data_IF_248462500930
#
_entry.id   IF_248462500930
#
_cell.length_a   1.000
_cell.length_b   1.000
_cell.length_c   1.000
_cell.angle_alpha   90.00
_cell.angle_beta   90.00
_cell.angle_gamma   90.00
#
_symmetry.space_group_name_H-M   'P 1'
#
loop_
_entity.id
_entity.type
_entity.pdbx_description
1 polymer ?
#
# COMPACT_ATOMS: atom_id res chain seq x y z
N UNK A 1 -52.43 -10.51 -42.64
CA UNK A 1 -50.88 -9.89 -43.10
C UNK A 1 -51.09 -9.11 -41.70
N UNK A 2 -51.92 -8.27 -41.18
CA UNK A 2 -52.21 -7.48 -40.22
C UNK A 2 -51.43 -7.65 -38.87
N UNK A 3 -52.26 -8.98 -38.67
CA UNK A 3 -52.46 -9.35 -37.51
C UNK A 3 -51.01 -10.45 -36.96
N UNK A 4 -50.09 -11.14 -37.82
CA UNK A 4 -49.02 -11.32 -37.23
C UNK A 4 -48.37 -10.41 -36.74
N UNK A 5 -48.21 -9.31 -37.81
CA UNK A 5 -46.84 -7.82 -37.68
C UNK A 5 -47.76 -7.20 -36.37
N UNK A 6 -48.49 -7.30 -36.04
CA UNK A 6 -49.28 -6.58 -34.28
C UNK A 6 -48.31 -7.87 -33.15
N UNK A 7 -48.48 -9.12 -33.31
CA UNK A 7 -47.98 -10.06 -32.61
C UNK A 7 -46.78 -9.91 -32.46
N UNK A 8 -45.74 -10.01 -33.93
CA UNK A 8 -44.74 -10.06 -33.85
C UNK A 8 -44.26 -8.87 -33.36
N UNK A 9 -44.61 -7.54 -33.36
CA UNK A 9 -44.11 -6.29 -32.69
C UNK A 9 -44.40 -6.50 -30.93
N UNK A 10 -45.14 -6.95 -30.68
CA UNK A 10 -45.49 -7.36 -29.46
C UNK A 10 -44.36 -7.60 -28.37
N UNK A 11 -43.73 -9.50 -29.12
CA UNK A 11 -43.22 -9.46 -28.64
C UNK A 11 -41.68 -9.55 -28.53
N UNK A 12 -41.27 -8.47 -29.73
CA UNK A 12 -40.07 -7.59 -30.13
C UNK A 12 -40.36 -6.80 -28.91
N UNK A 13 -41.12 -5.68 -28.81
CA UNK A 13 -40.93 -5.16 -27.11
C UNK A 13 -40.86 -5.56 -25.90
N UNK A 14 -41.50 -6.38 -25.55
CA UNK A 14 -41.27 -7.72 -24.62
C UNK A 14 -39.73 -8.17 -24.43
N UNK A 15 -39.30 -8.96 -25.30
CA UNK A 15 -37.72 -9.22 -25.55
C UNK A 15 -36.73 -7.63 -25.08
N UNK A 16 -37.40 -6.65 -26.11
CA UNK A 16 -36.14 -5.92 -25.95
C UNK A 16 -36.03 -5.28 -24.95
N UNK A 17 -37.28 -4.87 -24.01
CA UNK A 17 -37.96 -4.67 -22.58
C UNK A 17 -37.18 -5.86 -21.49
N UNK A 18 -36.73 -7.07 -21.20
CA UNK A 18 -36.46 -7.74 -20.75
C UNK A 18 -34.62 -7.82 -21.13
N UNK A 19 -34.37 -7.52 -22.06
CA UNK A 19 -32.93 -7.53 -22.42
C UNK A 19 -32.62 -5.91 -22.24
N UNK A 20 -33.27 -4.89 -22.15
CA UNK A 20 -32.66 -3.74 -21.41
C UNK A 20 -32.31 -3.56 -19.54
N UNK A 21 -33.63 -4.37 -18.82
CA UNK A 21 -33.87 -4.93 -17.67
C UNK A 21 -32.09 -5.46 -17.66
N UNK A 22 -32.16 -6.55 -17.98
CA UNK A 22 -30.61 -7.23 -17.64
C UNK A 22 -29.84 -6.20 -18.06
N UNK A 23 -29.72 -5.63 -18.73
CA UNK A 23 -28.48 -4.79 -18.85
C UNK A 23 -28.68 -3.88 -17.93
N UNK A 24 -29.55 -3.05 -17.61
CA UNK A 24 -29.50 -2.20 -16.51
C UNK A 24 -29.17 -2.71 -14.88
N UNK A 25 -29.70 -3.48 -14.63
CA UNK A 25 -29.10 -4.83 -13.44
C UNK A 25 -27.83 -5.19 -13.45
N UNK A 26 -27.40 -5.51 -14.61
CA UNK A 26 -25.96 -5.87 -14.69
C UNK A 26 -24.98 -4.55 -14.29
N UNK A 27 -24.94 -3.24 -15.40
CA UNK A 27 -24.32 -2.58 -14.74
C UNK A 27 -25.03 -1.58 -13.45
N UNK A 28 -26.11 -2.10 -12.65
CA UNK A 28 -26.07 -1.51 -11.34
C UNK A 28 -25.43 -2.43 -10.73
N UNK A 29 -25.24 -3.54 -10.77
CA UNK A 29 -24.41 -4.63 -9.93
C UNK A 29 -23.26 -4.39 -10.22
N UNK A 30 -22.39 -3.85 -10.99
CA UNK A 30 -21.38 -3.57 -11.60
C UNK A 30 -20.54 -2.21 -10.85
N UNK A 31 -21.31 -0.90 -10.92
CA UNK A 31 -21.09 -0.18 -10.25
C UNK A 31 -20.86 0.03 -9.07
N UNK A 32 -22.14 -0.88 -8.27
CA UNK A 32 -21.67 -1.16 -6.64
C UNK A 32 -20.37 -2.03 -6.27
N UNK A 33 -19.88 -3.35 -7.13
CA UNK A 33 -19.41 -3.75 -7.04
C UNK A 33 -18.09 -3.04 -7.18
N UNK A 34 -17.70 -2.24 -7.82
CA UNK A 34 -16.52 -0.90 -8.55
C UNK A 34 -16.19 -0.24 -6.81
N UNK A 35 -17.85 0.69 -6.99
CA UNK A 35 -17.21 1.13 -5.78
C UNK A 35 -16.96 0.50 -4.42
N UNK A 36 -17.25 -0.87 -3.86
CA UNK A 36 -16.94 -1.41 -2.89
C UNK A 36 -15.68 -2.04 -2.64
N UNK A 37 -15.16 -2.62 -4.29
CA UNK A 37 -13.53 -2.92 -4.02
C UNK A 37 -12.60 -1.30 -3.82
N UNK A 38 -13.03 -0.28 -4.84
CA UNK A 38 -12.45 1.09 -4.24
C UNK A 38 -12.11 1.49 -2.65
N UNK A 39 -13.35 1.03 -1.84
CA UNK A 39 -13.59 1.48 -1.17
C UNK A 39 -12.49 0.40 -0.17
N UNK A 40 -12.90 -1.06 -0.52
CA UNK A 40 -12.07 -1.37 0.59
C UNK A 40 -10.29 -1.47 0.41
N UNK A 41 -10.17 -0.99 -0.94
CA UNK A 41 -8.78 -0.52 -1.16
C UNK A 41 -8.13 0.63 -0.55
N UNK A 42 -9.33 1.66 -0.42
CA UNK A 42 -8.77 2.84 -0.46
C UNK A 42 -8.79 2.62 1.60
N UNK A 43 -9.71 1.96 2.16
CA UNK A 43 -9.51 1.87 3.78
C UNK A 43 -8.21 0.85 4.20
N UNK A 44 -8.09 0.23 3.22
CA UNK A 44 -7.02 -0.41 3.60
C UNK A 44 -5.36 0.28 3.53
N UNK A 45 -5.22 0.99 2.57
CA UNK A 45 -4.24 1.93 2.39
C UNK A 45 -4.12 2.87 3.47
N UNK A 46 -5.25 3.25 3.88
CA UNK A 46 -5.51 4.40 5.36
C UNK A 46 -5.08 3.96 6.30
N UNK A 47 -5.39 2.65 6.84
CA UNK A 47 -5.02 1.64 7.63
C UNK A 47 -3.76 1.46 7.75
N UNK A 48 -3.14 1.34 6.50
CA UNK A 48 -1.12 0.87 6.67
C UNK A 48 -0.87 2.21 6.66
N UNK A 49 -1.01 3.26 6.12
CA UNK A 49 -0.71 4.75 6.13
C UNK A 49 -0.99 4.88 7.68
N UNK A 50 -1.56 4.54 8.38
CA UNK A 50 -2.06 5.15 9.91
C UNK A 50 -0.53 4.63 10.89
N UNK A 51 -0.51 3.01 10.29
CA UNK A 51 -0.02 2.54 11.18
C UNK A 51 1.73 2.17 11.00
N UNK A 52 2.33 3.13 9.61
CA UNK A 52 3.30 3.55 9.29
C UNK A 52 3.47 4.81 9.68
N UNK A 53 2.75 5.80 10.34
CA UNK A 53 2.81 6.94 10.65
C UNK A 53 3.29 6.67 12.09
N UNK A 54 2.38 5.63 13.04
CA UNK A 54 2.87 5.38 14.24
C UNK A 54 4.01 4.53 14.49
N UNK A 55 4.22 3.61 13.53
CA UNK A 55 6.07 3.38 13.21
C UNK A 55 6.85 4.47 13.39
N UNK A 56 6.78 5.14 12.40
CA UNK A 56 7.78 7.03 12.02
C UNK A 56 8.23 7.48 13.40
N UNK A 57 7.04 7.56 14.09
CA UNK A 57 6.56 7.94 16.01
C UNK A 57 7.86 7.30 16.87
N UNK A 58 8.31 6.29 16.66
CA UNK A 58 9.41 5.25 16.94
C UNK A 58 10.56 5.61 17.43
N UNK A 59 11.23 6.71 16.26
CA UNK A 59 12.39 6.86 15.91
C UNK A 59 12.59 8.48 17.02
N UNK A 60 13.58 8.01 17.55
CA UNK A 60 13.75 9.30 18.19
C UNK A 60 14.06 10.68 17.88
N UNK A 61 14.66 10.51 16.49
CA UNK A 61 15.21 11.78 15.48
C UNK A 61 14.36 12.19 14.34
N UNK A 62 13.89 13.46 15.10
CA UNK A 62 12.82 14.51 14.44
C UNK A 62 13.09 14.76 13.00
N UNK A 63 14.25 14.63 12.59
CA UNK A 63 14.66 14.89 11.67
C UNK A 63 14.72 13.61 10.40
N UNK A 64 14.55 12.55 10.99
CA UNK A 64 14.33 11.35 10.07
C UNK A 64 13.06 11.18 10.40
N UNK A 65 12.47 11.28 11.50
CA UNK A 65 10.98 11.60 11.11
C UNK A 65 10.17 12.49 10.20
N UNK A 66 10.65 13.41 10.02
CA UNK A 66 10.39 14.16 8.83
C UNK A 66 10.75 13.33 7.03
N UNK A 67 12.11 13.15 7.10
CA UNK A 67 12.39 12.34 5.96
C UNK A 67 11.60 11.02 5.95
N UNK A 68 11.17 9.69 6.83
CA UNK A 68 10.19 9.32 6.21
C UNK A 68 8.85 9.53 6.17
N UNK A 69 8.09 10.51 6.81
CA UNK A 69 7.04 11.08 6.60
C UNK A 69 6.73 11.35 5.19
N UNK A 70 8.04 12.11 4.85
CA UNK A 70 7.66 12.68 3.35
C UNK A 70 8.55 11.71 2.09
N UNK A 71 8.68 10.44 2.80
CA UNK A 71 8.78 9.45 1.75
C UNK A 71 7.21 8.51 1.78
N UNK A 72 6.33 8.71 3.14
CA UNK A 72 5.99 7.78 3.05
C UNK A 72 4.18 8.57 2.33
N UNK A 73 4.33 9.93 2.37
CA UNK A 73 3.69 10.68 1.59
C UNK A 73 3.66 10.23 0.30
N UNK A 74 4.90 10.50 -0.23
CA UNK A 74 5.33 10.42 -1.96
C UNK A 74 4.92 9.18 -2.30
N UNK A 75 5.19 7.66 -1.42
CA UNK A 75 4.68 6.39 -1.46
C UNK A 75 3.30 5.99 -1.79
N UNK A 76 2.80 5.92 -0.24
CA UNK A 76 1.36 5.89 -0.18
C UNK A 76 0.23 6.34 -0.21
N UNK A 77 0.15 7.68 -0.12
CA UNK A 77 -0.23 8.89 -0.09
C UNK A 77 -0.47 9.29 -1.93
N UNK A 78 0.39 8.64 -2.42
CA UNK A 78 0.87 8.64 -3.88
C UNK A 78 -0.25 7.82 -4.61
N UNK A 79 -0.10 6.28 -3.69
CA UNK A 79 -0.69 5.51 -4.47
C UNK A 79 -2.56 5.66 -4.14
N UNK A 80 -2.68 6.03 -2.63
CA UNK A 80 -4.04 6.56 -2.61
C UNK A 80 -4.75 7.71 -3.34
N UNK A 81 -4.06 8.40 -4.00
CA UNK A 81 -4.48 9.40 -5.22
C UNK A 81 -4.69 8.94 -6.18
N UNK A 82 -3.89 7.88 -6.63
CA UNK A 82 -3.94 7.36 -7.68
C UNK A 82 -5.15 6.42 -7.90
N UNK A 83 -5.57 5.59 -7.00
CA UNK A 83 -6.32 4.73 -6.74
C UNK A 83 -7.72 5.55 -6.44
N UNK A 84 -7.66 6.70 -6.23
CA UNK A 84 -9.43 7.58 -6.48
C UNK A 84 -8.92 8.05 -7.40
N UNK A 85 -8.07 8.36 -8.41
CA UNK A 85 -7.97 8.68 -10.00
C UNK A 85 -8.76 7.55 -10.96
N UNK A 86 -7.82 6.69 -10.74
CA UNK A 86 -8.70 5.32 -11.32
C UNK A 86 -10.09 5.43 -10.99
N UNK A 87 -10.77 5.43 -10.15
CA UNK A 87 -11.95 5.21 -9.58
C UNK A 87 -12.90 6.33 -10.34
N UNK A 88 -12.43 7.60 -10.24
CA UNK A 88 -13.52 8.67 -10.88
C UNK A 88 -13.22 8.45 -12.33
N UNK A 89 -12.20 8.17 -12.95
CA UNK A 89 -12.47 8.09 -14.03
C UNK A 89 -13.29 6.61 -15.04
N UNK A 90 -13.29 5.87 -14.09
CA UNK A 90 -14.11 4.52 -14.21
C UNK A 90 -15.61 4.90 -13.72
N UNK A 91 -15.89 5.52 -13.10
CA UNK A 91 -17.01 5.91 -12.52
C UNK A 91 -17.78 6.93 -14.03
N UNK A 92 -16.74 8.03 -14.52
CA UNK A 92 -17.17 8.87 -15.76
C UNK A 92 -17.50 7.80 -16.65
N UNK A 93 -16.78 6.84 -16.83
CA UNK A 93 -16.67 6.02 -18.24
C UNK A 93 -18.36 5.06 -18.12
N UNK A 94 -18.80 5.00 -16.95
CA UNK A 94 -20.24 4.35 -16.98
C UNK A 94 -21.41 5.16 -16.80
N UNK A 95 -21.09 6.62 -16.58
CA UNK A 95 -22.23 7.75 -16.27
C UNK A 95 -22.18 8.65 -17.53
N UNK A 96 -22.75 8.12 -18.23
CA UNK A 96 -22.86 9.12 -20.11
C UNK A 96 -23.72 10.06 -19.44
N UNK A 97 -24.86 10.42 -18.74
CA UNK A 97 -25.94 11.39 -18.76
C UNK A 97 -25.75 12.01 -17.81
N UNK A 98 -25.26 13.44 -18.19
CA UNK A 98 -25.37 14.88 -17.67
C UNK A 98 -26.09 15.12 -16.16
N UNK A 99 -25.70 14.33 -15.40
CA UNK A 99 -26.39 15.26 -14.13
C UNK A 99 -24.84 15.28 -13.14
N UNK A 100 -23.89 14.93 -13.66
CA UNK A 100 -22.73 14.68 -12.35
C UNK A 100 -21.55 16.45 -12.39
N UNK A 101 -22.17 16.99 -12.70
CA UNK A 101 -21.16 18.01 -12.87
C UNK A 101 -20.55 18.74 -11.63
N UNK A 102 -21.60 19.05 -10.91
CA UNK A 102 -21.37 19.34 -9.21
C UNK A 102 -20.26 18.34 -8.57
N UNK A 103 -21.24 17.01 -8.43
CA UNK A 103 -20.60 15.77 -7.71
C UNK A 103 -18.73 15.32 -8.28
N UNK A 104 -18.65 15.64 -9.86
CA UNK A 104 -17.47 15.58 -10.57
C UNK A 104 -16.46 16.29 -10.13
N UNK A 105 -16.67 17.44 -9.85
CA UNK A 105 -15.67 19.10 -9.29
C UNK A 105 -15.14 18.67 -7.86
N UNK A 106 -16.33 18.55 -7.34
CA UNK A 106 -16.36 18.61 -5.27
C UNK A 106 -15.11 17.38 -5.20
N UNK A 107 -15.42 16.01 -6.03
CA UNK A 107 -14.26 15.36 -5.99
C UNK A 107 -13.06 15.60 -6.58
N UNK A 108 -13.01 16.30 -7.93
CA UNK A 108 -11.74 16.86 -8.68
C UNK A 108 -11.09 17.66 -7.53
N UNK A 109 -12.18 18.58 -7.12
CA UNK A 109 -11.08 19.59 -6.09
C UNK A 109 -10.86 18.86 -4.74
N UNK A 110 -11.49 18.04 -4.14
CA UNK A 110 -10.59 17.38 -3.27
C UNK A 110 -9.62 16.18 -3.74
N UNK A 111 -9.69 15.64 -4.64
CA UNK A 111 -8.03 15.02 -5.43
C UNK A 111 -7.13 16.19 -5.84
N UNK A 112 -7.24 17.48 -6.08
CA UNK A 112 -6.32 18.48 -6.18
C UNK A 112 -5.89 18.77 -4.75
N UNK A 113 -6.72 18.52 -3.40
CA UNK A 113 -6.15 19.23 -2.32
C UNK A 113 -5.28 18.19 -2.00
N UNK A 114 -5.61 16.88 -2.12
CA UNK A 114 -5.24 15.55 -1.56
C UNK A 114 -3.77 15.35 -2.40
N UNK A 115 -3.94 15.91 -3.46
CA UNK A 115 -2.26 15.97 -4.63
C UNK A 115 -1.45 17.05 -3.85
N UNK A 116 -2.03 18.02 -3.25
CA UNK A 116 -0.70 19.39 -2.49
C UNK A 116 -0.30 18.86 -1.47
N UNK A 117 -1.21 18.39 -0.75
CA UNK A 117 -1.00 17.76 0.38
C UNK A 117 0.13 16.47 0.71
N UNK A 118 0.27 16.10 -0.38
CA UNK A 118 1.41 15.50 -0.50
C UNK A 118 2.97 15.52 -0.83
N UNK A 119 3.08 17.14 -1.04
CA UNK A 119 4.02 17.91 -0.55
C UNK A 119 4.07 18.56 0.42
N UNK A 120 3.74 18.69 1.61
CA UNK A 120 3.31 18.98 2.48
C UNK A 120 4.31 18.22 3.57
N UNK A 121 5.47 19.04 4.41
CA UNK A 121 5.82 19.00 5.67
C UNK A 121 4.48 18.20 6.79
N UNK A 122 3.44 18.72 7.16
CA UNK A 122 2.58 18.31 7.55
C UNK A 122 1.58 17.29 7.00
N UNK A 123 1.56 16.12 8.20
CA UNK A 123 0.79 14.99 7.95
C UNK A 123 -0.66 15.33 8.22
N UNK A 124 -0.94 16.27 9.37
CA UNK A 124 -2.17 16.82 9.59
C UNK A 124 -2.81 17.38 8.59
N UNK A 125 -2.14 18.35 7.79
CA UNK A 125 -2.79 18.48 6.46
C UNK A 125 -2.75 17.61 5.22
N UNK A 126 -2.16 16.22 5.38
CA UNK A 126 -3.06 14.71 4.21
C UNK A 126 -3.92 14.62 5.27
N UNK A 127 -3.67 14.41 6.36
CA UNK A 127 -5.14 13.89 7.08
C UNK A 127 -6.39 15.04 7.05
N UNK A 128 -6.50 16.04 6.92
CA UNK A 128 -7.88 16.57 6.49
C UNK A 128 -7.93 17.00 5.24
N UNK A 129 -7.21 16.82 4.14
CA UNK A 129 -7.65 16.45 2.74
C UNK A 129 -7.94 15.30 2.20
N UNK A 130 -7.66 13.83 3.21
CA UNK A 130 -8.41 12.74 3.22
C UNK A 130 -9.86 12.75 3.96
N UNK A 131 -9.91 12.98 4.72
CA UNK A 131 -12.00 13.37 5.34
C UNK A 131 -12.51 13.79 4.37
N UNK A 132 -11.46 15.10 3.56
CA UNK A 132 -12.46 15.85 2.89
C UNK A 132 -12.86 14.59 1.66
N UNK A 133 -11.68 14.24 0.85
CA UNK A 133 -11.87 13.10 0.14
C UNK A 133 -12.52 12.26 0.21
N UNK A 134 -13.22 11.65 1.33
CA UNK A 134 -13.80 10.44 1.98
C UNK A 134 -15.26 10.87 1.92
N UNK A 135 -15.30 12.28 2.15
CA UNK A 135 -17.01 13.24 2.47
C UNK A 135 -17.21 13.18 1.11
N UNK A 136 -16.57 12.97 0.04
CA UNK A 136 -16.52 13.83 -1.76
C UNK A 136 -16.95 12.55 -2.11
N UNK A 137 -16.78 11.20 -1.44
CA UNK A 137 -16.95 9.51 -2.43
C UNK A 137 -17.65 9.09 -1.80
N UNK A 138 -18.86 9.35 -0.42
CA UNK A 138 -19.42 8.96 0.36
C UNK A 138 -19.03 7.84 1.20
N UNK A 139 -18.17 7.63 1.38
CA UNK A 139 -16.88 6.44 2.22
C UNK A 139 -16.87 7.27 3.64
N UNK A 140 -17.45 6.35 4.71
CA UNK A 140 -17.37 6.33 6.01
C UNK A 140 -16.37 5.68 6.66
N UNK A 141 -15.26 6.26 7.39
CA UNK A 141 -14.42 5.43 8.22
C UNK A 141 -15.13 5.23 9.16
N UNK A 142 -14.96 3.85 9.75
CA UNK A 142 -15.47 2.92 11.22
C UNK A 142 -14.11 3.66 11.78
N UNK A 143 -14.86 3.64 12.88
CA UNK A 143 -13.64 3.82 14.44
C UNK A 143 -13.27 2.56 14.60
N UNK A 144 -11.61 2.78 14.99
CA UNK A 144 -10.78 1.86 14.64
C UNK A 144 -10.86 1.04 15.57
N UNK A 145 -11.17 -0.26 15.06
CA UNK A 145 -10.80 -1.75 15.68
C UNK A 145 -9.90 -2.05 16.45
N UNK A 146 -9.56 -2.31 17.79
CA UNK A 146 -8.23 -2.60 18.30
C UNK A 146 -7.65 -4.22 17.70
N UNK A 147 -9.02 -5.15 17.88
CA UNK A 147 -8.87 -6.27 17.65
C UNK A 147 -8.44 -6.64 15.99
N UNK A 148 -9.32 -5.63 14.75
CA UNK A 148 -8.80 -5.90 13.95
C UNK A 148 -7.45 -5.18 13.03
N UNK A 149 -7.06 -4.26 14.30
CA UNK A 149 -5.33 -3.45 13.98
C UNK A 149 -4.76 -4.47 13.95
N UNK A 150 -4.73 -5.47 15.03
CA UNK A 150 -3.80 -6.93 15.49
C UNK A 150 -3.38 -7.78 14.61
N UNK A 151 -5.41 -8.23 13.94
CA UNK A 151 -5.21 -8.91 12.73
C UNK A 151 -4.44 -8.93 11.55
N UNK A 152 -4.70 -7.14 11.27
CA UNK A 152 -4.06 -6.62 10.12
C UNK A 152 -2.60 -6.96 10.39
N UNK A 153 -1.85 -6.49 11.30
CA UNK A 153 -0.12 -6.05 11.65
C UNK A 153 -0.03 -7.80 11.25
N UNK A 154 -0.71 -8.82 11.92
CA UNK A 154 -0.29 -9.97 11.92
C UNK A 154 -0.01 -11.12 10.12
N UNK A 155 -1.26 -9.94 9.83
CA UNK A 155 -1.22 -10.18 8.30
C UNK A 155 -0.21 -9.46 7.35
N UNK A 156 -0.13 -8.47 7.88
CA UNK A 156 0.95 -7.46 6.94
C UNK A 156 2.48 -8.37 7.10
N UNK A 157 2.49 -9.15 8.61
CA UNK A 157 4.22 -9.66 8.87
C UNK A 157 3.66 -10.97 8.23
N UNK A 158 3.11 -11.87 7.97
CA UNK A 158 2.80 -13.13 7.03
C UNK A 158 2.94 -13.06 5.57
N UNK A 159 2.46 -11.69 4.83
CA UNK A 159 2.85 -10.78 3.68
C UNK A 159 4.51 -10.97 3.46
N UNK A 160 5.00 -10.11 4.81
CA UNK A 160 6.27 -10.05 4.43
C UNK A 160 7.67 -11.18 4.76
N UNK A 161 6.65 -12.11 5.51
CA UNK A 161 7.66 -13.36 5.63
C UNK A 161 7.27 -14.24 4.23
N UNK A 162 6.25 -14.42 3.61
CA UNK A 162 6.12 -14.78 2.49
C UNK A 162 6.88 -14.38 1.37
N UNK A 163 7.00 -13.07 0.85
CA UNK A 163 7.77 -12.15 0.54
C UNK A 163 9.10 -12.64 0.33
N UNK A 164 9.82 -12.60 1.61
CA UNK A 164 10.59 -13.00 1.83
C UNK A 164 11.53 -14.16 1.59
N UNK A 165 10.79 -15.33 1.34
CA UNK A 165 10.98 -16.44 0.80
C UNK A 165 10.81 -16.71 -0.07
N UNK A 166 10.25 -15.54 -0.90
CA UNK A 166 10.25 -15.66 -2.78
C UNK A 166 11.28 -15.27 -3.05
N UNK A 167 12.19 -14.91 -2.32
CA UNK A 167 13.34 -13.72 -3.08
C UNK A 167 14.42 -14.50 -3.02
N UNK A 168 14.83 -14.99 -4.20
CA UNK A 168 16.14 -15.75 -4.65
C UNK A 168 17.24 -14.86 -5.10
N UNK A 169 16.77 -13.64 -6.00
CA UNK A 169 18.24 -13.03 -6.59
C UNK A 169 18.03 -11.60 -6.24
N UNK A 170 17.52 -10.97 -5.26
CA UNK A 170 17.78 -9.50 -4.78
C UNK A 170 18.03 -9.44 -3.38
N UNK A 171 19.64 -9.38 -2.82
CA UNK A 171 20.24 -9.45 -1.71
C UNK A 171 19.70 -7.93 -0.83
N UNK A 172 19.60 -6.85 -1.69
CA UNK A 172 19.36 -5.49 -1.21
C UNK A 172 17.23 -5.76 -0.47
N UNK A 173 16.66 -6.07 -1.91
CA UNK A 173 15.52 -6.62 -0.88
C UNK A 173 15.42 -7.38 -0.06
N UNK A 174 16.15 -8.91 0.41
CA UNK A 174 16.07 -9.44 1.57
C UNK A 174 16.33 -8.57 2.40
N UNK A 175 17.46 -7.57 3.03
CA UNK A 175 17.80 -7.42 4.00
C UNK A 175 16.73 -6.28 4.43
N UNK A 176 16.27 -5.09 3.22
CA UNK A 176 15.01 -4.21 3.51
C UNK A 176 13.81 -4.89 4.36
N UNK A 177 13.66 -5.94 3.24
CA UNK A 177 12.26 -6.86 4.29
C UNK A 177 12.98 -7.23 5.75
N UNK A 178 13.73 -7.99 5.93
CA UNK A 178 14.44 -8.45 6.88
C UNK A 178 14.38 -7.43 7.88
N UNK A 179 15.01 -6.36 7.43
CA UNK A 179 14.59 -4.64 9.09
C UNK A 179 13.16 -4.60 9.17
N UNK A 180 12.04 -4.55 7.86
CA UNK A 180 11.16 -4.34 8.35
C UNK A 180 10.38 -5.29 8.92
N UNK A 181 10.16 -6.73 8.99
CA UNK A 181 9.81 -7.76 9.86
C UNK A 181 10.59 -7.43 11.16
N UNK A 182 11.65 -7.53 11.19
CA UNK A 182 12.13 -7.08 12.81
C UNK A 182 11.78 -5.93 13.47
N UNK A 183 11.46 -4.71 12.90
CA UNK A 183 11.22 -3.57 13.21
C UNK A 183 9.15 -3.25 13.70
N UNK A 184 8.72 -4.57 13.00
CA UNK A 184 7.22 -4.48 13.39
C UNK A 184 7.47 -5.79 13.99
N UNK A 185 8.01 -6.22 14.69
CA UNK A 185 8.11 -7.46 15.75
C UNK A 185 8.65 -6.92 16.96
N UNK A 186 9.60 -6.00 17.00
CA UNK A 186 10.29 -4.80 18.36
C UNK A 186 9.06 -3.82 18.57
N UNK A 187 8.41 -3.33 18.06
CA UNK A 187 7.79 -2.33 17.80
C UNK A 187 5.85 -2.34 17.74
N UNK A 188 5.66 -3.22 17.74
CA UNK A 188 4.34 -3.94 17.25
C UNK A 188 3.67 -2.54 15.78
N UNK A 189 4.19 -1.85 15.12
CA UNK A 189 3.76 -1.46 14.21
C UNK A 189 4.76 -1.34 13.03
N UNK A 190 3.81 -0.67 12.22
CA UNK A 190 4.51 -1.38 10.62
C UNK A 190 5.85 -0.12 10.40
N UNK A 191 5.97 -0.47 9.09
CA UNK A 191 6.24 0.65 8.46
C UNK A 191 7.31 0.00 7.21
N UNK A 192 7.16 1.01 6.27
CA UNK A 192 7.07 1.43 4.93
C UNK A 192 8.50 2.24 4.63
N UNK A 193 9.74 1.72 4.06
CA UNK A 193 10.75 2.62 3.54
C UNK A 193 11.62 2.55 2.13
N UNK A 194 12.46 2.58 1.52
CA UNK A 194 13.20 2.25 0.32
C UNK A 194 14.41 2.40 1.30
N UNK A 195 15.15 1.22 -0.01
CA UNK A 195 16.19 0.99 0.67
C UNK A 195 17.35 2.26 1.39
N UNK A 196 17.35 3.33 0.60
CA UNK A 196 18.33 4.77 1.18
C UNK A 196 18.38 4.72 2.74
N UNK A 197 16.55 4.41 3.41
CA UNK A 197 16.60 4.02 4.62
C UNK A 197 17.23 3.29 5.70
N UNK A 198 17.41 1.96 5.40
CA UNK A 198 18.02 0.60 5.63
C UNK A 198 18.90 0.87 6.70
N UNK A 199 20.13 1.63 6.54
CA UNK A 199 21.16 2.17 7.70
C UNK A 199 20.68 2.95 9.06
N UNK A 200 19.23 3.69 8.71
CA UNK A 200 18.58 4.48 9.87
C UNK A 200 18.12 3.15 10.36
N UNK A 201 17.16 2.55 10.04
CA UNK A 201 16.50 0.85 10.64
C UNK A 201 17.83 0.46 11.26
N UNK A 202 18.79 -0.26 10.46
CA UNK A 202 19.91 -1.08 11.54
C UNK A 202 20.31 0.24 12.77
N UNK A 203 20.27 1.15 12.71
CA UNK A 203 20.69 2.24 14.19
C UNK A 203 19.78 2.17 14.84
N UNK A 204 18.50 1.84 14.73
CA UNK A 204 17.34 1.94 15.36
C UNK A 204 17.03 0.09 16.12
N UNK A 205 17.45 -0.83 14.92
CA UNK A 205 17.24 -2.15 15.40
C UNK A 205 18.36 -2.65 16.41
N UNK A 206 19.55 -1.97 16.33
CA UNK A 206 20.94 -1.59 17.42
C UNK A 206 20.49 -1.83 18.68
N UNK A 207 19.33 -0.79 19.25
CA UNK A 207 19.14 -0.73 20.44
C UNK A 207 18.21 -1.99 21.25
N UNK A 208 17.93 -3.29 19.99
CA UNK A 208 16.73 -3.89 20.35
C UNK A 208 17.41 -5.16 20.28
N UNK A 209 18.32 -5.59 19.02
CA UNK A 209 18.84 -6.78 18.68
C UNK A 209 20.02 -7.33 19.63
N UNK A 210 20.73 -8.18 19.78
CA UNK A 210 21.77 -8.83 20.58
C UNK A 210 23.04 -8.48 19.75
N UNK A 211 23.98 -7.99 20.41
CA UNK A 211 25.42 -8.06 20.06
C UNK A 211 25.38 -9.08 18.20
N UNK A 212 25.05 -10.05 18.69
CA UNK A 212 25.53 -11.10 17.55
C UNK A 212 24.61 -11.12 16.42
N UNK A 213 23.27 -10.72 16.96
CA UNK A 213 21.94 -10.56 15.71
C UNK A 213 22.31 -9.37 14.63
N UNK A 214 22.51 -8.31 15.77
CA UNK A 214 23.32 -7.27 14.96
C UNK A 214 24.56 -7.29 13.83
N UNK A 215 25.80 -8.04 14.73
CA UNK A 215 26.64 -8.01 13.80
C UNK A 215 25.90 -9.11 12.66
N UNK A 216 25.32 -9.70 12.35
CA UNK A 216 25.00 -10.89 10.99
C UNK A 216 24.37 -9.11 9.87
N UNK A 217 23.47 -9.01 10.76
CA UNK A 217 22.26 -8.01 9.52
C UNK A 217 23.63 -6.89 9.13
N UNK A 218 24.42 -6.33 9.96
CA UNK A 218 25.44 -5.45 9.67
C UNK A 218 26.77 -5.80 8.55
N UNK A 219 26.64 -7.20 8.94
CA UNK A 219 27.65 -8.02 7.63
C UNK A 219 27.01 -7.88 6.72
N UNK A 220 25.80 -8.22 6.79
CA UNK A 220 24.81 -8.14 5.67
C UNK A 220 24.94 -7.02 4.76
N UNK A 221 24.68 -6.06 5.96
CA UNK A 221 24.35 -4.40 4.83
C UNK A 221 25.81 -4.42 3.98
N UNK A 222 26.82 -4.27 4.78
CA UNK A 222 28.07 -4.11 4.99
C UNK A 222 28.51 -4.86 3.26
N UNK A 223 28.22 -5.95 2.70
CA UNK A 223 28.75 -6.97 1.97
C UNK A 223 27.53 -6.17 0.82
N UNK A 224 26.40 -5.88 0.84
CA UNK A 224 25.10 -5.45 0.02
C UNK A 224 25.60 -4.05 -0.77
N UNK A 225 26.42 -3.00 0.30
CA UNK A 225 26.94 -1.67 -0.10
C UNK A 225 28.14 -1.74 -0.56
N UNK A 226 28.80 -3.15 -0.41
CA UNK A 226 30.05 -3.00 -1.66
C UNK A 226 29.60 -4.05 -2.66
N UNK A 227 28.82 -4.96 -2.90
CA UNK A 227 28.08 -5.18 -4.40
C UNK A 227 27.55 -4.01 -5.14
N UNK A 228 27.06 -3.17 -4.81
CA UNK A 228 26.89 -2.12 -5.43
C UNK A 228 27.19 -0.77 -5.61
N UNK A 229 29.11 -0.77 -4.80
CA UNK A 229 29.83 0.17 -5.27
C UNK A 229 30.89 -0.71 -6.37
N UNK A 230 30.73 -2.24 -6.22
CA UNK A 230 31.65 -2.75 -6.57
C UNK A 230 31.64 -2.40 -8.73
N UNK A 231 32.87 -2.33 -8.95
CA UNK A 231 32.97 -2.38 -10.53
C UNK A 231 33.19 -3.47 -11.14
N UNK A 232 34.20 -4.12 -11.10
CA UNK A 232 34.81 -5.64 -11.31
C UNK A 232 34.07 -6.94 -11.17
N UNK A 233 33.28 -7.59 -12.12
CA UNK A 233 32.72 -8.72 -11.93
C UNK A 233 33.31 -9.88 -10.92
N UNK A 234 34.79 -10.62 -11.10
CA UNK A 234 35.04 -10.99 -10.25
C UNK A 234 34.65 -10.95 -8.94
N UNK A 235 35.30 -9.40 -8.09
CA UNK A 235 34.51 -9.04 -6.99
C UNK A 235 33.03 -9.05 -6.51
N UNK A 236 32.15 -8.67 -7.76
CA UNK A 236 30.86 -9.03 -7.89
C UNK A 236 30.37 -10.63 -7.13
N UNK A 237 30.81 -11.33 -8.49
CA UNK A 237 31.00 -12.48 -7.86
C UNK A 237 31.18 -13.42 -6.50
N UNK A 238 32.51 -12.90 -6.21
CA UNK A 238 32.70 -13.26 -4.67
C UNK A 238 31.69 -12.81 -4.33
N UNK A 239 31.15 -11.21 -4.10
CA UNK A 239 30.20 -11.28 -2.68
C UNK A 239 28.73 -11.35 -2.56
N UNK A 240 28.56 -11.89 -4.29
CA UNK A 240 27.37 -12.70 -4.49
C UNK A 240 27.43 -13.84 -3.78
N UNK A 241 28.53 -14.75 -3.52
CA UNK A 241 28.23 -15.64 -3.18
C UNK A 241 28.29 -16.02 -1.42
N UNK A 242 28.90 -15.17 -0.97
CA UNK A 242 28.86 -15.00 -0.01
C UNK A 242 27.39 -14.14 0.98
N UNK A 243 27.34 -13.47 -0.01
CA UNK A 243 25.52 -13.16 0.29
C UNK A 243 24.61 -14.13 0.08
N UNK A 244 24.46 -14.94 -0.59
CA UNK A 244 24.00 -16.81 -1.00
C UNK A 244 23.94 -17.11 0.53
N UNK A 245 25.22 -17.20 1.16
CA UNK A 245 25.60 -17.66 2.46
C UNK A 245 24.83 -17.72 3.53
N UNK A 246 25.11 -15.72 3.35
CA UNK A 246 24.56 -15.28 4.32
C UNK A 246 23.64 -14.90 4.61
N UNK A 247 22.07 -14.95 2.97
CA UNK A 247 21.01 -14.64 3.47
C UNK A 247 20.21 -15.88 3.91
N UNK A 248 20.75 -17.12 4.12
CA UNK A 248 20.18 -18.03 5.00
C UNK A 248 20.11 -17.48 6.07
N UNK A 249 21.21 -16.82 6.67
CA UNK A 249 21.32 -16.71 8.10
C UNK A 249 20.18 -15.40 9.05
N UNK A 250 20.05 -14.95 7.93
CA UNK A 250 18.96 -13.46 8.53
C UNK A 250 17.96 -13.96 7.91
N UNK A 251 17.78 -14.53 7.10
CA UNK A 251 15.85 -15.40 6.96
C UNK A 251 15.83 -15.99 8.33
N UNK A 252 16.94 -17.03 8.39
CA UNK A 252 16.83 -17.88 9.89
C UNK A 252 16.53 -17.17 11.21
N UNK A 253 17.24 -15.72 10.69
CA UNK A 253 17.24 -15.14 12.27
C UNK A 253 15.74 -14.20 12.06
N UNK A 254 15.29 -13.78 11.08
CA UNK A 254 14.01 -12.91 11.19
C UNK A 254 12.77 -14.22 11.70
N UNK A 255 12.77 -15.18 11.10
CA UNK A 255 12.04 -16.15 11.21
C UNK A 255 11.89 -16.57 12.70
N UNK A 256 12.84 -16.88 13.07
CA UNK A 256 13.07 -17.06 14.54
C UNK A 256 13.32 -16.40 15.57
N UNK A 257 13.15 -14.60 15.09
CA UNK A 257 13.01 -13.87 16.16
C UNK A 257 11.94 -13.57 17.10
N UNK A 258 11.99 -13.65 18.12
CA UNK A 258 10.78 -13.70 19.58
C UNK A 258 11.63 -12.52 20.26
N UNK A 259 10.47 -11.51 20.92
CA UNK A 259 11.01 -10.45 21.18
C UNK A 259 10.71 -11.26 22.69
N UNK A 260 11.99 -10.94 23.46
CA UNK A 260 11.90 -11.26 25.04
C UNK A 260 11.50 -10.58 25.81
#
# INVERSE_FOLDING_TARGET
MPYCFRILNKEALRRSQEIYDQVMANRMGDRRKVHQDFRDKLLLLLSDLHQYIKGIQKFDSAETQGQLTSFLLKSVGGEIVEIVKCYVTQNKEHNTESKSNQYDKQVEDAIEKLQKSLTSKLIDDFHEAVDELLSSVDIVQKKHDRKKEREHLQNNRQLLLKSLSEIEDDSAQVLLIATQILFQSITQTMIKVSGKYVSVLLGFLQKHLSDQDFSVLQNYHDLVVQLLKADDPEEKNNIKSKLEETTCNVKNLVINFKKS
#
